data_IF_489290236604
#
_entry.id   IF_489290236604
#
_cell.length_a   1.000
_cell.length_b   1.000
_cell.length_c   1.000
_cell.angle_alpha   90.00
_cell.angle_beta   90.00
_cell.angle_gamma   90.00
#
_symmetry.space_group_name_H-M   'P 1'
#
loop_
_entity.id
_entity.type
_entity.pdbx_description
1 polymer ?
#
# COMPACT_ATOMS: atom_id res chain seq x y z
N UNK A 1 -8.98 -11.60 18.11
CA UNK A 1 -8.00 -12.88 18.79
C UNK A 1 -6.41 -12.77 17.73
N UNK A 2 -7.01 -11.58 16.58
CA UNK A 2 -5.60 -11.91 15.75
C UNK A 2 -4.83 -10.24 16.30
N UNK A 3 -5.62 -9.67 17.43
CA UNK A 3 -5.22 -8.31 17.61
C UNK A 3 -4.57 -8.33 18.95
N UNK A 4 -3.33 -8.02 19.04
CA UNK A 4 -2.31 -7.82 20.13
C UNK A 4 -2.99 -6.81 21.64
N UNK A 5 -3.41 -7.37 22.25
CA UNK A 5 -3.65 -6.97 23.68
C UNK A 5 -3.66 -5.67 23.50
N UNK A 6 -2.49 -5.00 23.97
CA UNK A 6 -1.33 -4.25 24.70
C UNK A 6 -1.43 -3.04 23.30
N UNK A 7 -2.08 -3.50 22.11
CA UNK A 7 -2.14 -1.77 21.29
C UNK A 7 -2.82 -0.81 21.74
N UNK A 8 -2.27 0.40 21.35
CA UNK A 8 -3.02 1.25 21.70
C UNK A 8 -4.17 1.63 20.61
N UNK A 9 -4.71 2.83 21.10
CA UNK A 9 -6.07 2.86 20.14
C UNK A 9 -5.76 3.67 19.03
N UNK A 10 -4.65 4.58 19.04
CA UNK A 10 -3.68 5.22 18.23
C UNK A 10 -3.14 4.14 16.84
N UNK A 11 -2.36 3.03 17.85
CA UNK A 11 -1.49 2.05 16.80
C UNK A 11 -2.83 1.25 16.11
N UNK A 12 -4.21 0.79 16.78
CA UNK A 12 -5.15 -0.21 16.23
C UNK A 12 -5.74 0.45 15.27
N UNK A 13 -5.89 2.07 14.99
CA UNK A 13 -6.40 2.87 13.95
C UNK A 13 -5.23 2.96 12.86
N UNK A 14 -4.01 3.14 13.09
CA UNK A 14 -2.55 2.90 11.91
C UNK A 14 -2.81 1.64 11.33
N UNK A 15 -3.26 0.31 11.89
CA UNK A 15 -3.17 -0.47 11.36
C UNK A 15 -4.95 -0.97 10.48
N UNK A 16 -5.83 -0.68 10.99
CA UNK A 16 -6.64 -0.29 10.35
C UNK A 16 -6.92 0.13 9.08
N UNK A 17 -5.96 1.53 9.19
CA UNK A 17 -5.76 2.30 7.72
C UNK A 17 -4.88 1.27 6.77
N UNK A 18 -3.57 0.51 7.62
CA UNK A 18 -3.08 -0.17 6.32
C UNK A 18 -3.97 -1.21 5.79
N UNK A 19 -4.58 -2.07 6.40
CA UNK A 19 -5.42 -3.23 6.43
C UNK A 19 -6.12 -2.63 4.87
N UNK A 20 -6.79 -1.74 5.35
CA UNK A 20 -7.89 -0.89 4.18
C UNK A 20 -7.21 -0.19 2.68
N UNK A 21 -5.78 0.25 2.78
CA UNK A 21 -5.23 0.11 1.99
C UNK A 21 -4.69 -1.24 1.21
N UNK A 22 -4.16 -1.69 1.75
CA UNK A 22 -3.47 -3.26 1.31
C UNK A 22 -4.70 -4.16 0.39
N UNK A 23 -5.63 -3.96 1.15
CA UNK A 23 -7.18 -4.20 0.63
C UNK A 23 -7.49 -4.65 -1.04
N UNK A 24 -7.10 -2.95 -1.13
CA UNK A 24 -7.41 -2.84 -2.62
C UNK A 24 -5.99 -2.75 -3.26
N UNK A 25 -4.78 -2.72 -3.11
CA UNK A 25 -3.44 -2.68 -3.53
C UNK A 25 -3.42 -4.25 -4.21
N UNK A 26 -3.24 -5.47 -3.43
CA UNK A 26 -2.82 -6.55 -3.72
C UNK A 26 -4.52 -7.51 -4.28
N UNK A 27 -4.11 -7.80 -5.69
CA UNK A 27 -4.84 -8.97 -6.21
C UNK A 27 -4.98 -10.17 -6.15
N UNK A 28 -3.36 -10.56 -5.00
CA UNK A 28 -3.50 -12.22 -4.69
C UNK A 28 -3.15 -12.03 -2.79
N UNK A 29 -3.97 -12.91 -2.46
CA UNK A 29 -4.21 -12.72 -1.05
C UNK A 29 -2.58 -13.10 0.01
N UNK A 30 -1.81 -13.59 -0.85
CA UNK A 30 -0.66 -14.51 -0.58
C UNK A 30 0.43 -13.46 -0.67
N UNK A 31 -0.15 -12.10 -1.59
CA UNK A 31 0.88 -11.16 -1.18
C UNK A 31 0.70 -9.95 -0.36
N UNK A 32 -0.25 -9.82 0.07
CA UNK A 32 -0.83 -8.90 1.20
C UNK A 32 -0.10 -9.11 2.65
N UNK A 33 1.14 -9.63 3.31
CA UNK A 33 2.17 -9.90 4.22
C UNK A 33 3.31 -8.94 3.46
N UNK A 34 3.51 -9.25 2.42
CA UNK A 34 4.52 -8.23 1.31
C UNK A 34 4.07 -7.09 1.47
N UNK A 35 2.88 -6.47 1.34
CA UNK A 35 2.17 -5.42 1.00
C UNK A 35 2.78 -4.24 1.99
N UNK A 36 2.16 -4.99 3.09
CA UNK A 36 2.03 -4.64 4.52
C UNK A 36 3.72 -4.01 4.52
N UNK A 37 4.31 -5.17 4.52
CA UNK A 37 6.06 -4.86 5.16
C UNK A 37 6.25 -3.67 3.74
N UNK A 38 6.30 -3.35 2.62
CA UNK A 38 6.51 -2.42 2.30
C UNK A 38 6.17 -1.01 2.20
N UNK A 39 4.64 -1.20 3.20
CA UNK A 39 4.09 0.06 3.71
C UNK A 39 4.83 0.82 4.83
N UNK A 40 5.15 -0.16 5.61
CA UNK A 40 5.13 -0.14 7.01
C UNK A 40 6.89 0.35 6.93
N UNK A 41 7.49 -0.52 5.97
CA UNK A 41 9.05 0.05 5.91
C UNK A 41 8.85 1.60 5.26
N UNK A 42 8.02 2.16 4.08
CA UNK A 42 8.45 3.35 4.16
C UNK A 42 8.01 4.56 4.85
N UNK A 43 6.52 3.94 6.12
CA UNK A 43 6.56 4.88 7.54
C UNK A 43 7.43 5.08 8.02
N UNK A 44 8.42 3.81 8.16
CA UNK A 44 9.72 3.94 9.12
C UNK A 44 10.80 4.91 8.59
N UNK A 45 10.75 4.93 7.48
CA UNK A 45 11.71 5.58 6.44
C UNK A 45 11.04 6.80 6.47
N UNK A 46 10.07 7.99 6.27
CA UNK A 46 9.46 8.81 6.09
C UNK A 46 9.01 9.16 4.65
N UNK A 47 8.95 7.93 4.03
CA UNK A 47 8.82 7.96 2.98
C UNK A 47 7.08 8.24 2.39
N UNK A 48 6.61 8.61 1.63
CA UNK A 48 5.40 8.50 1.51
C UNK A 48 4.53 7.30 0.51
N UNK A 49 4.00 6.82 1.08
CA UNK A 49 3.14 5.56 0.66
C UNK A 49 2.96 5.11 -0.84
N UNK A 50 2.53 6.64 -1.46
CA UNK A 50 2.65 6.81 -2.99
C UNK A 50 1.51 5.39 -3.55
N UNK A 51 0.36 5.37 -2.91
CA UNK A 51 -0.57 4.15 -3.02
C UNK A 51 -1.64 4.79 -3.92
N UNK A 52 -1.90 3.73 -5.09
CA UNK A 52 -2.45 3.95 -6.21
C UNK A 52 -4.40 4.20 -5.21
N UNK A 53 -4.25 3.18 -4.41
CA UNK A 53 -5.86 2.99 -3.86
C UNK A 53 -5.91 4.10 -3.18
N UNK A 54 -5.14 4.85 -2.38
CA UNK A 54 -5.69 6.13 -1.71
C UNK A 54 -6.39 7.09 -2.98
N UNK A 55 -5.76 7.33 -4.07
CA UNK A 55 -6.07 8.30 -5.18
C UNK A 55 -7.28 7.59 -5.83
N UNK A 56 -7.75 6.35 -5.98
CA UNK A 56 -9.12 6.14 -6.47
C UNK A 56 -10.00 6.03 -5.54
N UNK A 57 -9.85 5.95 -4.20
CA UNK A 57 -10.58 6.57 -2.98
C UNK A 57 -11.16 7.96 -3.55
N UNK A 58 -10.81 8.69 -3.98
CA UNK A 58 -10.80 9.67 -4.40
C UNK A 58 -11.52 10.73 -5.14
N UNK A 59 -11.66 9.41 -6.66
CA UNK A 59 -11.75 9.29 -7.67
C UNK A 59 -13.97 9.14 -7.77
N UNK A 60 -14.61 9.76 -8.06
CA UNK A 60 -16.02 9.76 -7.99
C UNK A 60 -16.27 8.30 -8.72
N UNK A 61 -15.94 7.88 -9.58
CA UNK A 61 -15.32 6.10 -10.01
C UNK A 61 -14.02 5.58 -10.35
N UNK A 62 -14.17 4.30 -9.98
CA UNK A 62 -12.62 3.62 -9.68
C UNK A 62 -12.25 3.77 -11.40
N UNK A 63 -11.00 3.99 -11.70
CA UNK A 63 -10.20 4.13 -12.94
C UNK A 63 -8.99 2.73 -12.88
N UNK A 64 -9.12 2.27 -14.62
CA UNK A 64 -8.22 1.31 -14.38
C UNK A 64 -6.73 2.12 -14.51
N UNK A 65 -6.83 3.18 -15.11
CA UNK A 65 -5.64 3.86 -15.38
C UNK A 65 -5.63 5.21 -14.73
N UNK A 66 -4.78 5.37 -13.82
CA UNK A 66 -4.64 6.96 -12.90
C UNK A 66 -3.92 7.47 -14.16
N UNK A 67 -4.16 9.15 -14.22
CA UNK A 67 -3.48 10.19 -14.85
C UNK A 67 -2.66 10.84 -13.80
N UNK A 68 -2.17 11.89 -14.52
CA UNK A 68 -0.83 12.41 -13.64
C UNK A 68 -1.34 13.44 -12.93
N UNK A 69 -2.79 13.86 -13.31
CA UNK A 69 -3.53 14.79 -12.92
C UNK A 69 -4.03 14.61 -11.87
N UNK A 70 -3.93 13.14 -11.84
CA UNK A 70 -5.17 12.36 -10.74
C UNK A 70 -4.05 12.44 -9.21
N UNK A 71 -2.63 12.26 -9.50
CA UNK A 71 -1.73 12.19 -8.23
C UNK A 71 -1.49 13.60 -7.99
N UNK A 72 -2.12 14.44 -8.62
CA UNK A 72 -2.20 15.71 -7.58
C UNK A 72 -3.37 16.50 -7.14
N UNK A 73 -3.91 15.47 -6.48
CA UNK A 73 -5.93 15.61 -6.04
C UNK A 73 -5.05 16.21 -4.38
N UNK A 74 -5.70 17.48 -4.09
CA UNK A 74 -5.36 18.21 -3.20
C UNK A 74 -6.06 17.37 -1.97
N UNK A 75 -5.98 16.31 -1.13
CA UNK A 75 -6.67 16.08 -0.19
C UNK A 75 -5.45 15.70 0.86
N UNK A 76 -5.73 15.43 2.38
CA UNK A 76 -5.35 14.87 3.52
C UNK A 76 -5.12 13.28 2.96
N UNK A 77 -5.95 12.51 1.80
CA UNK A 77 -5.80 11.23 1.43
C UNK A 77 -4.62 11.09 0.51
N UNK A 78 -4.22 12.14 0.05
CA UNK A 78 -3.66 11.93 -1.51
C UNK A 78 -1.84 11.43 -1.02
N UNK A 79 -1.79 10.19 -0.82
CA UNK A 79 -0.46 9.75 -0.36
C UNK A 79 1.09 10.31 -1.05
N UNK A 80 0.33 10.60 -2.23
CA UNK A 80 1.40 10.80 -3.33
C UNK A 80 2.29 12.26 -3.17
N UNK A 81 1.09 13.08 -1.82
CA UNK A 81 1.30 14.32 -1.92
C UNK A 81 1.83 14.72 -0.14
N UNK A 82 1.20 13.45 0.65
CA UNK A 82 1.98 13.49 2.24
C UNK A 82 2.22 12.14 2.48
N UNK A 83 3.02 12.51 3.35
CA UNK A 83 4.04 11.32 3.69
C UNK A 83 3.22 11.03 5.17
N UNK A 84 3.31 9.94 5.80
CA UNK A 84 2.57 9.07 7.16
C UNK A 84 1.12 8.59 6.34
N UNK A 85 0.22 8.29 7.27
CA UNK A 85 -1.14 7.63 7.04
C UNK A 85 -1.97 8.53 6.78
N UNK A 86 -2.99 8.18 5.61
CA UNK A 86 -4.58 9.30 5.42
C UNK A 86 -5.12 9.24 6.85
N UNK A 87 -6.07 10.25 6.76
CA UNK A 87 -7.07 10.13 8.20
C UNK A 87 -7.45 8.76 8.57
N UNK A 88 -7.98 8.05 7.52
CA UNK A 88 -8.73 7.47 7.88
C UNK A 88 -8.73 5.37 7.28
N UNK A 89 -9.76 4.82 6.91
CA UNK A 89 -9.44 4.02 6.50
C UNK A 89 -10.42 4.11 4.96
N UNK A 90 -9.47 3.60 3.93
CA UNK A 90 -10.69 3.91 2.47
C UNK A 90 -10.98 2.39 1.40
N UNK A 91 -11.65 1.74 2.63
CA UNK A 91 -12.09 0.11 2.37
C UNK A 91 -12.74 -0.30 3.55
N UNK A 92 -13.85 -1.31 3.25
CA UNK A 92 -13.49 -2.68 4.44
C UNK A 92 -12.66 -3.22 4.16
N UNK A 93 -11.90 -3.66 5.22
CA UNK A 93 -10.12 -4.63 4.90
C UNK A 93 -11.26 -5.87 5.28
N UNK A 94 -10.90 -6.92 4.50
CA UNK A 94 -11.07 -8.40 5.21
C UNK A 94 -10.22 -8.79 6.08
N UNK A 95 -10.48 -9.91 6.24
CA UNK A 95 -9.42 -11.02 7.34
C UNK A 95 -8.34 -10.75 6.70
N UNK A 96 -8.07 -11.63 5.70
CA UNK A 96 -6.94 -11.63 5.24
C UNK A 96 -5.71 -10.35 5.36
N UNK A 97 -6.59 -8.94 4.99
CA UNK A 97 -5.46 -7.87 4.88
C UNK A 97 -5.42 -7.18 6.59
N UNK A 98 -6.33 -7.39 7.43
CA UNK A 98 -6.01 -7.28 8.64
C UNK A 98 -5.18 -7.73 9.43
N UNK A 99 -5.28 -9.69 9.31
CA UNK A 99 -3.67 -10.36 9.50
C UNK A 99 -2.42 -9.88 8.78
N UNK A 100 -2.50 -9.62 7.40
CA UNK A 100 -1.52 -8.82 6.74
C UNK A 100 -0.90 -7.72 7.50
N UNK A 101 -2.03 -6.61 8.25
CA UNK A 101 -1.49 -5.71 8.52
C UNK A 101 -0.95 -5.43 10.21
N UNK A 102 -1.59 -6.96 11.03
CA UNK A 102 -1.19 -7.01 12.28
C UNK A 102 -0.14 -7.96 12.02
N UNK A 103 0.49 -8.68 11.14
CA UNK A 103 1.70 -9.29 11.01
C UNK A 103 1.84 -9.57 9.62
N UNK A 104 3.11 -8.60 9.46
CA UNK A 104 3.77 -8.55 8.34
C UNK A 104 4.50 -9.53 7.85
N UNK A 105 5.56 -10.07 6.80
CA UNK A 105 6.25 -10.70 6.05
C UNK A 105 7.32 -9.66 7.02
N UNK A 106 8.77 -10.45 7.21
CA UNK A 106 10.03 -9.68 7.24
C UNK A 106 10.58 -9.58 6.21
N UNK A 107 11.42 -8.29 6.26
CA UNK A 107 11.90 -8.30 4.76
C UNK A 107 12.42 -6.74 4.56
N UNK A 108 13.14 -5.85 4.03
CA UNK A 108 13.27 -5.01 3.57
C UNK A 108 12.93 -4.24 2.39
N UNK A 109 11.53 -5.02 1.81
CA UNK A 109 11.01 -3.91 0.47
C UNK A 109 10.76 -3.27 0.82
N UNK A 110 11.15 -2.20 -0.34
CA UNK A 110 10.20 -0.32 -0.33
C UNK A 110 9.74 -0.36 -1.68
N UNK A 111 9.49 -1.35 -2.65
CA UNK A 111 9.32 -0.97 -4.04
C UNK A 111 8.29 -2.29 -4.33
N UNK A 112 7.21 -1.61 -5.13
CA UNK A 112 6.84 -3.00 -5.98
C UNK A 112 5.90 -2.82 -7.39
N UNK A 113 5.93 -3.42 -8.04
CA UNK A 113 5.38 -3.01 -9.48
C UNK A 113 4.50 -4.42 -9.82
N UNK A 114 3.46 -4.04 -10.66
CA UNK A 114 2.77 -4.93 -10.79
C UNK A 114 3.06 -5.86 -11.80
N UNK A 115 3.18 -6.89 -12.34
CA UNK A 115 3.66 -8.42 -13.49
C UNK A 115 2.25 -8.54 -14.01
N UNK A 116 2.69 -8.94 -15.31
CA UNK A 116 1.11 -9.28 -16.38
C UNK A 116 0.36 -10.39 -15.85
N UNK A 117 1.30 -11.13 -14.74
CA UNK A 117 0.05 -12.25 -14.26
C UNK A 117 -0.88 -11.66 -13.60
N UNK A 118 -0.91 -10.38 -12.89
CA UNK A 118 -1.22 -9.99 -11.64
C UNK A 118 -1.32 -10.24 -10.43
N UNK A 119 0.48 -10.78 -10.43
CA UNK A 119 0.74 -10.92 -9.21
C UNK A 119 2.06 -9.37 -8.71
N UNK A 120 2.94 -9.18 -7.94
CA UNK A 120 3.71 -8.18 -7.94
C UNK A 120 5.27 -8.71 -7.67
N UNK A 121 6.12 -7.42 -8.23
CA UNK A 121 7.70 -8.18 -7.91
C UNK A 121 7.81 -6.61 -6.64
N UNK A 122 8.62 -7.07 -5.52
CA UNK A 122 8.90 -6.69 -4.92
C UNK A 122 10.43 -6.36 -4.46
N UNK A 123 10.96 -4.95 -4.72
CA UNK A 123 12.25 -4.44 -4.66
C UNK A 123 12.88 -3.62 -3.30
N UNK A 124 14.26 -3.87 -3.10
CA UNK A 124 14.89 -3.49 -1.82
C UNK A 124 14.88 -1.61 -2.41
N UNK A 125 16.16 -2.10 -3.11
CA UNK A 125 16.31 -0.32 -3.62
C UNK A 125 15.61 -0.05 -5.19
N UNK A 126 15.82 1.54 -5.10
CA UNK A 126 15.43 2.10 -6.25
C UNK A 126 15.42 1.52 -7.68
N UNK A 127 16.95 1.02 -8.19
CA UNK A 127 17.74 0.60 -9.08
C UNK A 127 17.04 -0.54 -9.44
N UNK A 128 16.49 -1.49 -8.43
CA UNK A 128 16.04 -3.01 -8.27
C UNK A 128 14.71 -2.64 -8.96
N UNK A 129 13.66 -1.41 -8.39
CA UNK A 129 12.56 -1.17 -8.89
C UNK A 129 12.70 -0.76 -10.35
N UNK A 130 13.82 -0.19 -10.67
CA UNK A 130 13.65 0.79 -12.37
C UNK A 130 13.53 -0.57 -12.76
N UNK A 131 14.39 -1.51 -12.86
CA UNK A 131 15.00 -2.55 -13.63
C UNK A 131 13.15 -3.26 -13.85
N UNK A 132 12.76 -3.59 -12.80
CA UNK A 132 11.88 -4.21 -12.55
C UNK A 132 10.79 -3.69 -13.30
N UNK A 133 10.82 -2.52 -13.32
CA UNK A 133 9.66 -1.66 -14.19
C UNK A 133 9.52 -2.00 -15.89
N UNK A 134 10.98 -1.67 -16.25
CA UNK A 134 11.60 -2.27 -17.57
C UNK A 134 11.03 -3.75 -17.60
N UNK A 135 11.46 -4.44 -17.12
CA UNK A 135 11.06 -5.85 -17.61
C UNK A 135 9.26 -6.13 -17.96
N UNK A 136 8.93 -5.42 -16.63
CA UNK A 136 7.22 -5.63 -16.61
C UNK A 136 6.16 -5.22 -17.31
N UNK A 137 7.03 -3.81 -17.32
CA UNK A 137 5.70 -2.74 -17.78
C UNK A 137 6.19 -2.06 -19.51
N UNK A 138 7.29 -2.84 -19.65
CA UNK A 138 8.28 -2.74 -20.84
C UNK A 138 8.37 -1.28 -21.18
N UNK A 139 9.06 -0.67 -20.35
CA UNK A 139 9.82 0.57 -20.18
C UNK A 139 11.06 1.23 -19.47
#
# INVERSE_FOLDING_TARGET
AEVPENLSAKELHKKLILASIIEREAAKKDELPHMSRVFLNRLDKGMRLESCATIQYLLPKPREKLYEKDLQIKSPYNTYEHSGMPPGPISNPGLSALKAAFHPEKGDFLFFVLKPDGSHHFSKTFQEHVRAKRKYLGS
#
